data_IF_521032694713
#
_entry.id   IF_521032694713
#
_cell.length_a   1.000
_cell.length_b   1.000
_cell.length_c   1.000
_cell.angle_alpha   90.00
_cell.angle_beta   90.00
_cell.angle_gamma   90.00
#
_symmetry.space_group_name_H-M   'P 1'
#
loop_
_entity.id
_entity.type
_entity.pdbx_description
1 polymer ?
#
# COMPACT_ATOMS: atom_id res chain seq x y z
N UNK A 1 -9.37 -3.68 11.18
CA UNK A 1 -9.07 -4.00 9.91
C UNK A 1 -8.19 -2.15 9.23
N UNK A 2 -7.48 -2.41 7.65
CA UNK A 2 -6.94 -0.85 7.23
C UNK A 2 -8.10 0.01 7.57
N UNK A 3 -7.49 1.41 7.32
CA UNK A 3 -8.29 2.19 6.82
C UNK A 3 -9.49 2.06 5.79
N UNK A 4 -8.34 1.67 4.02
CA UNK A 4 -9.19 1.46 3.23
C UNK A 4 -10.32 0.17 2.88
N UNK A 5 -10.44 -0.66 3.87
CA UNK A 5 -11.23 -2.04 3.82
C UNK A 5 -12.66 -1.15 4.84
N UNK A 6 -12.23 -0.79 5.99
CA UNK A 6 -13.19 0.46 6.84
C UNK A 6 -13.67 1.23 5.93
N UNK A 7 -13.42 2.09 4.96
CA UNK A 7 -14.05 2.63 4.26
C UNK A 7 -15.08 2.21 3.34
N UNK A 8 -14.01 1.37 2.42
CA UNK A 8 -14.87 1.03 1.25
C UNK A 8 -15.34 -0.13 0.89
N UNK A 9 -15.12 -1.40 2.15
CA UNK A 9 -15.23 -2.59 2.21
C UNK A 9 -14.25 -3.40 1.02
N UNK A 10 -14.91 -4.76 1.20
CA UNK A 10 -13.45 -5.88 0.60
C UNK A 10 -13.89 -5.47 -0.57
N UNK A 11 -12.51 -4.83 -1.70
CA UNK A 11 -12.16 -4.76 -3.14
C UNK A 11 -11.38 -5.32 -3.38
N UNK A 12 -11.95 -6.36 -4.50
CA UNK A 12 -10.73 -6.98 -5.94
C UNK A 12 -10.03 -6.59 -6.42
N UNK A 13 -8.94 -6.84 -6.24
CA UNK A 13 -7.88 -6.12 -7.27
C UNK A 13 -7.73 -6.81 -9.09
N UNK A 14 -7.72 -5.95 -9.66
CA UNK A 14 -7.30 -5.84 -11.20
C UNK A 14 -6.45 -5.17 -11.53
N UNK A 15 -6.43 -5.70 -12.81
CA UNK A 15 -5.26 -5.05 -13.68
C UNK A 15 -5.94 -3.42 -13.66
N UNK A 16 -6.53 -3.23 -13.79
CA UNK A 16 -7.74 -1.82 -13.89
C UNK A 16 -7.29 -1.31 -13.09
N UNK A 17 -7.59 -1.49 -11.63
CA UNK A 17 -7.24 -0.78 -10.84
C UNK A 17 -5.87 -0.64 -10.21
N UNK A 18 -4.81 -1.55 -10.89
CA UNK A 18 -3.32 -1.22 -11.29
C UNK A 18 -3.16 -0.56 -11.48
N UNK A 19 -3.73 0.34 -12.93
CA UNK A 19 -3.19 1.20 -13.48
C UNK A 19 -3.85 2.82 -13.10
N UNK A 20 -4.51 2.62 -11.47
CA UNK A 20 -5.26 3.81 -11.07
C UNK A 20 -4.63 4.56 -10.28
N UNK A 21 -4.52 5.66 -9.87
CA UNK A 21 -3.47 6.18 -8.74
C UNK A 21 -4.25 7.11 -8.30
N UNK A 22 -5.00 6.78 -6.95
CA UNK A 22 -5.60 7.90 -6.26
C UNK A 22 -5.13 9.11 -5.72
N UNK A 23 -6.13 10.33 -5.72
CA UNK A 23 -4.81 11.48 -5.38
C UNK A 23 -5.72 11.90 -4.40
N UNK A 24 -6.46 10.83 -3.30
CA UNK A 24 -7.08 10.96 -1.86
C UNK A 24 -6.42 10.10 -1.57
N UNK A 25 -6.56 10.71 0.15
CA UNK A 25 -6.13 9.78 1.28
C UNK A 25 -4.18 9.55 1.43
N UNK A 26 -4.32 8.63 1.91
CA UNK A 26 -2.55 8.99 2.40
C UNK A 26 -1.94 7.13 2.54
N UNK A 27 -0.81 6.93 1.93
CA UNK A 27 0.27 5.83 2.32
C UNK A 27 -0.06 5.06 3.50
N UNK A 28 -1.22 4.06 4.04
CA UNK A 28 -1.56 3.21 5.14
C UNK A 28 -0.30 2.73 5.65
N UNK A 29 0.81 3.26 5.11
CA UNK A 29 2.02 2.67 6.29
C UNK A 29 2.99 3.71 6.22
N UNK A 30 3.17 4.42 5.86
CA UNK A 30 4.15 5.64 6.00
C UNK A 30 3.28 7.24 6.13
N UNK A 31 1.73 7.17 5.69
CA UNK A 31 0.95 8.46 6.13
C UNK A 31 1.23 9.43 5.28
N UNK A 32 1.83 9.58 4.62
CA UNK A 32 2.04 10.77 3.41
C UNK A 32 1.28 10.78 2.45
N UNK A 33 0.81 11.84 2.30
CA UNK A 33 -0.75 12.46 0.74
C UNK A 33 0.09 12.54 -0.14
N UNK A 34 -0.76 12.14 -1.22
CA UNK A 34 -0.17 12.49 -2.57
C UNK A 34 0.38 14.18 -3.00
N UNK A 35 -0.19 15.21 -1.80
CA UNK A 35 0.72 16.60 -1.83
C UNK A 35 2.03 16.06 -1.78
N UNK A 36 2.22 15.75 -0.53
CA UNK A 36 3.74 15.69 0.43
C UNK A 36 4.50 14.55 -0.58
N UNK A 37 3.80 13.49 -1.09
CA UNK A 37 4.91 12.66 -2.36
C UNK A 37 5.36 13.32 -3.38
N UNK A 38 4.28 14.38 -3.85
CA UNK A 38 4.56 15.06 -5.14
C UNK A 38 5.51 16.39 -4.40
N UNK A 39 5.56 17.24 -3.73
CA UNK A 39 6.46 17.96 -3.02
C UNK A 39 7.91 17.17 -2.36
N UNK A 40 7.84 16.05 -2.02
CA UNK A 40 9.13 15.35 -1.73
C UNK A 40 9.97 14.79 -3.25
N UNK A 41 9.11 14.61 -4.23
CA UNK A 41 9.71 13.59 -5.58
C UNK A 41 9.64 14.25 -6.59
N UNK A 42 9.41 15.59 -6.84
CA UNK A 42 9.10 16.71 -7.63
C UNK A 42 10.14 16.88 -8.83
N UNK A 43 11.78 16.61 -8.13
CA UNK A 43 12.70 16.68 -9.37
C UNK A 43 13.16 15.04 -9.88
N UNK A 44 11.86 14.14 -9.23
CA UNK A 44 12.19 12.77 -9.38
C UNK A 44 11.83 12.40 -10.84
N UNK A 45 12.47 11.85 -11.61
CA UNK A 45 11.84 10.90 -12.86
C UNK A 45 10.74 10.12 -13.46
N UNK A 46 10.97 9.84 -12.21
CA UNK A 46 9.91 8.72 -11.93
C UNK A 46 8.89 9.20 -11.38
N UNK A 47 8.01 9.47 -12.19
CA UNK A 47 6.16 9.99 -11.68
C UNK A 47 5.27 9.21 -10.32
N UNK A 48 5.97 7.76 -10.64
CA UNK A 48 5.18 6.76 -9.50
C UNK A 48 5.36 6.79 -8.07
N UNK A 49 6.75 7.80 -8.28
CA UNK A 49 7.01 8.17 -6.58
C UNK A 49 6.20 9.24 -6.28
N UNK A 50 5.22 9.73 -6.57
CA UNK A 50 4.74 11.09 -5.83
C UNK A 50 3.09 10.76 -6.01
N UNK A 51 2.73 9.93 -6.40
CA UNK A 51 0.95 9.25 -6.35
C UNK A 51 1.30 7.84 -5.20
N UNK A 52 -0.06 7.74 -5.20
CA UNK A 52 -0.52 6.38 -3.99
C UNK A 52 -1.24 5.17 -5.60
N UNK A 53 -0.91 4.00 -5.07
CA UNK A 53 -1.08 3.12 -5.43
C UNK A 53 -2.22 1.86 -4.57
N UNK A 54 -3.17 1.29 -5.72
CA UNK A 54 -4.08 -0.26 -4.48
C UNK A 54 -2.99 -0.86 -4.60
N UNK A 55 -2.52 -1.34 -3.39
CA UNK A 55 -1.95 -2.52 -3.05
C UNK A 55 -2.93 -3.84 -2.48
N UNK A 56 -2.46 -5.11 -2.37
CA UNK A 56 -3.56 -6.08 -2.67
C UNK A 56 -2.85 -7.60 -2.09
N UNK A 57 -3.45 -8.41 -1.71
CA UNK A 57 -2.41 -9.66 -0.98
C UNK A 57 -2.47 -10.46 -2.32
N UNK A 58 -1.52 -10.82 -2.47
CA UNK A 58 -1.00 -11.63 -3.40
C UNK A 58 -1.96 -12.91 -3.59
N UNK A 59 -1.86 -13.61 -1.88
CA UNK A 59 -2.48 -14.81 -1.68
C UNK A 59 -4.05 -14.93 -1.36
N UNK A 60 -4.85 -13.78 -1.89
CA UNK A 60 -6.32 -13.68 -1.84
C UNK A 60 -7.16 -12.80 -2.68
N UNK A 61 -6.40 -11.55 -3.60
CA UNK A 61 -6.68 -10.90 -4.48
C UNK A 61 -6.99 -9.78 -4.04
N UNK A 62 -7.49 -9.56 -2.51
CA UNK A 62 -8.14 -8.37 -2.19
C UNK A 62 -7.27 -7.21 -2.24
N UNK A 63 -7.66 -5.77 -2.88
CA UNK A 63 -7.29 -4.61 -2.03
C UNK A 63 -6.87 -4.54 -0.63
N UNK A 64 -6.03 -4.34 -0.35
CA UNK A 64 -5.12 -4.06 1.35
C UNK A 64 -5.59 -2.65 1.68
N UNK A 65 -5.12 -1.75 0.88
CA UNK A 65 -4.69 -0.19 0.78
C UNK A 65 -3.93 0.36 -0.17
N UNK A 66 -4.06 1.50 0.33
CA UNK A 66 -3.00 2.70 -0.42
C UNK A 66 -1.84 2.71 -0.52
N UNK A 67 -0.79 2.23 -0.55
CA UNK A 67 0.51 2.55 -0.75
C UNK A 67 1.20 3.96 -1.60
N UNK A 68 2.38 4.57 -0.85
CA UNK A 68 2.96 5.25 -1.65
C UNK A 68 4.47 3.72 -2.25
N UNK A 69 4.91 4.04 -3.82
CA UNK A 69 5.46 3.11 -4.47
C UNK A 69 6.56 2.83 -3.52
N UNK A 70 7.44 3.36 -2.83
CA UNK A 70 8.27 3.03 -1.77
C UNK A 70 8.07 1.98 -0.88
N UNK A 71 6.30 1.99 -0.40
CA UNK A 71 5.83 1.20 0.88
C UNK A 71 5.60 0.10 0.17
N UNK A 72 4.93 0.06 -1.32
CA UNK A 72 4.35 -0.94 -1.83
C UNK A 72 5.56 -1.99 -2.22
N UNK A 73 6.95 -1.30 -2.63
CA UNK A 73 8.27 -2.27 -3.03
C UNK A 73 8.39 -2.87 -1.70
N UNK A 74 8.21 -1.93 -0.38
CA UNK A 74 8.95 -2.85 0.57
C UNK A 74 7.90 -4.00 1.13
N UNK A 75 6.32 -3.74 0.79
CA UNK A 75 5.46 -4.65 0.98
C UNK A 75 5.95 -6.04 0.23
N UNK A 76 6.37 -5.92 -0.98
CA UNK A 76 6.81 -6.88 -2.01
C UNK A 76 7.47 -8.05 -1.03
N UNK A 77 8.81 -7.39 -0.91
CA UNK A 77 9.81 -7.86 0.18
C UNK A 77 9.12 -8.16 1.42
N UNK A 78 8.21 -7.88 1.71
CA UNK A 78 7.37 -8.46 3.43
C UNK A 78 6.61 -9.58 3.03
N UNK A 79 6.17 -9.82 1.92
CA UNK A 79 5.24 -10.53 1.50
C UNK A 79 6.31 -11.60 0.56
N UNK A 80 7.33 -11.47 0.53
CA UNK A 80 8.45 -12.69 0.38
C UNK A 80 9.04 -13.17 1.49
N UNK A 81 9.14 -12.68 2.42
CA UNK A 81 9.72 -13.46 4.22
C UNK A 81 11.05 -12.39 4.10
N UNK A 82 11.04 -11.53 3.41
CA UNK A 82 12.54 -10.43 3.34
C UNK A 82 12.43 -10.05 4.91
N UNK A 83 13.64 -9.79 5.43
CA UNK A 83 13.46 -9.45 7.24
C UNK A 83 14.42 -7.44 6.85
N UNK A 84 14.68 -7.71 6.00
CA UNK A 84 15.48 -6.20 5.80
C UNK A 84 14.57 -5.14 5.67
N UNK A 85 14.33 -4.42 6.71
CA UNK A 85 13.44 -3.57 7.33
C UNK A 85 14.18 -2.39 7.81
N UNK A 86 13.66 -0.76 7.91
CA UNK A 86 13.56 0.19 8.96
C UNK A 86 13.65 -0.56 10.01
N UNK A 87 13.87 -0.31 11.19
CA UNK A 87 14.24 -0.18 12.34
C UNK A 87 12.51 -0.06 13.00
N UNK A 88 11.87 -0.63 13.59
CA UNK A 88 10.20 -0.01 14.44
C UNK A 88 9.42 -0.33 13.01
N UNK A 89 9.66 -0.45 11.64
CA UNK A 89 8.32 -0.79 10.46
C UNK A 89 7.72 -1.94 10.17
N UNK A 90 8.66 -3.09 11.17
CA UNK A 90 8.10 -4.52 10.60
C UNK A 90 6.64 -4.43 11.55
N UNK A 91 6.01 -3.54 12.65
CA UNK A 91 4.72 -3.56 13.12
C UNK A 91 3.94 -2.78 12.08
N UNK A 92 4.07 -1.92 11.66
CA UNK A 92 3.47 -1.28 10.14
C UNK A 92 3.06 -2.00 9.21
N UNK A 93 4.38 -2.81 8.13
CA UNK A 93 3.93 -3.46 7.33
C UNK A 93 2.99 -4.69 7.93
N UNK A 94 3.27 -5.12 9.03
CA UNK A 94 2.30 -6.63 9.62
C UNK A 94 0.94 -5.61 9.68
N UNK A 95 0.58 -4.99 10.46
CA UNK A 95 -0.71 -4.69 9.97
C UNK A 95 -1.31 -4.23 8.93
N UNK A 96 -0.47 -4.17 7.70
CA UNK A 96 -1.11 -3.75 6.57
C UNK A 96 -1.14 -5.06 5.94
N UNK A 97 -0.35 -5.84 6.24
CA UNK A 97 -0.69 -7.00 5.54
C UNK A 97 -1.82 -7.79 6.34
N UNK A 98 -2.01 -7.77 7.33
CA UNK A 98 -3.29 -7.94 7.85
C UNK A 98 -4.46 -7.28 7.67
N UNK A 99 -4.59 -6.01 7.03
CA UNK A 99 -5.92 -5.25 6.34
C UNK A 99 -6.46 -6.45 5.65
N UNK A 100 -5.91 -7.30 4.86
CA UNK A 100 -6.37 -8.34 3.51
C UNK A 100 -8.09 -8.94 4.40
N UNK A 101 -8.79 -8.75 3.35
CA UNK A 101 -9.95 -9.75 4.36
C UNK A 101 -9.99 -11.02 4.12
N UNK A 102 -9.64 -11.51 3.38
CA UNK A 102 -9.33 -13.09 3.11
C UNK A 102 -7.84 -13.29 4.26
N UNK A 103 -6.81 -12.75 4.42
CA UNK A 103 -6.44 -12.87 5.82
C UNK A 103 -6.71 -12.87 6.83
N UNK A 104 -7.62 -12.03 7.00
CA UNK A 104 -8.76 -11.88 8.26
C UNK A 104 -9.72 -13.21 8.78
N UNK A 105 -10.10 -13.33 7.48
CA UNK A 105 -11.08 -14.92 7.60
C UNK A 105 -10.52 -16.35 8.13
N UNK A 106 -8.90 -15.97 7.81
CA UNK A 106 -8.75 -17.20 7.72
C UNK A 106 -8.01 -18.01 8.95
#
# INVERSE_FOLDING_TARGET
MGAFVDRYGAVRWTPHLGRRYPRDGACEVCGRTPVELAAEYAEDRNKHLGVLMFDHCHAHGWVRGLLCLGCNNAMVLYDKGSRRWRPGWQERYAAHAAACPGCLAA
#
